data_IF_250254020246
#
_entry.id   IF_250254020246
#
_cell.length_a   1.000
_cell.length_b   1.000
_cell.length_c   1.000
_cell.angle_alpha   90.00
_cell.angle_beta   90.00
_cell.angle_gamma   90.00
#
_symmetry.space_group_name_H-M   'P 1'
#
loop_
_entity.id
_entity.type
_entity.pdbx_description
1 polymer ?
#
# COMPACT_ATOMS: atom_id res chain seq x y z
N UNK A 1 18.98 -23.47 2.98
CA UNK A 1 18.47 -24.39 4.41
C UNK A 1 17.49 -24.48 4.74
N UNK A 2 16.34 -24.99 5.19
CA UNK A 2 15.36 -24.01 5.70
C UNK A 2 15.76 -23.98 7.32
N UNK A 3 15.05 -23.32 7.54
CA UNK A 3 15.39 -22.52 9.17
C UNK A 3 14.05 -23.46 9.76
N UNK A 4 14.37 -23.59 11.39
CA UNK A 4 13.68 -24.09 11.77
C UNK A 4 12.02 -23.06 12.55
N UNK A 5 11.05 -23.04 11.55
CA UNK A 5 10.29 -22.27 11.99
C UNK A 5 9.33 -22.76 13.18
N UNK A 6 9.38 -23.72 13.85
CA UNK A 6 8.35 -24.34 15.01
C UNK A 6 9.15 -23.56 16.70
N UNK A 7 10.84 -23.34 16.20
CA UNK A 7 11.19 -22.96 17.23
C UNK A 7 11.90 -21.08 17.18
N UNK A 8 11.94 -21.33 16.04
CA UNK A 8 12.33 -19.69 15.15
C UNK A 8 11.14 -19.17 15.54
N UNK A 9 11.19 -17.83 15.52
CA UNK A 9 10.16 -16.60 15.78
C UNK A 9 10.25 -15.95 14.12
N UNK A 10 9.44 -15.65 13.52
CA UNK A 10 9.47 -15.12 12.45
C UNK A 10 10.83 -13.92 11.78
N UNK A 11 11.12 -12.91 12.73
CA UNK A 11 11.93 -12.29 12.80
C UNK A 11 13.46 -12.49 12.95
N UNK A 12 13.27 -13.68 13.43
CA UNK A 12 14.81 -14.44 13.84
C UNK A 12 15.06 -15.34 12.67
N UNK A 13 14.03 -15.88 11.70
CA UNK A 13 14.39 -15.97 10.32
C UNK A 13 14.97 -15.54 9.76
N UNK A 14 14.62 -13.98 9.40
CA UNK A 14 14.85 -12.85 8.79
C UNK A 14 15.74 -12.19 8.97
N UNK A 15 16.25 -12.27 10.13
CA UNK A 15 18.01 -11.83 10.62
C UNK A 15 18.76 -13.10 10.55
N UNK A 16 18.24 -14.40 10.31
CA UNK A 16 19.27 -14.90 9.83
C UNK A 16 19.80 -15.23 8.22
N UNK A 17 18.35 -14.88 7.43
CA UNK A 17 18.63 -15.17 5.84
C UNK A 17 19.17 -13.43 5.26
N UNK A 18 18.84 -12.43 6.52
CA UNK A 18 19.68 -11.38 6.49
C UNK A 18 21.28 -11.13 5.83
N UNK A 19 21.62 -12.20 6.69
CA UNK A 19 23.37 -12.44 6.41
C UNK A 19 23.64 -12.80 4.88
N UNK A 20 23.15 -13.05 4.05
CA UNK A 20 23.66 -13.28 2.71
C UNK A 20 22.60 -13.10 1.60
N UNK A 21 21.31 -12.16 2.45
CA UNK A 21 20.38 -10.96 1.10
C UNK A 21 21.44 -10.38 -0.05
N UNK A 22 20.84 -10.77 -0.78
CA UNK A 22 21.57 -9.71 -2.12
C UNK A 22 21.53 -8.69 -2.10
N UNK A 23 22.57 -7.61 -1.97
CA UNK A 23 22.48 -5.87 -2.05
C UNK A 23 22.02 -5.79 -3.56
N UNK A 24 21.78 -4.22 -3.26
CA UNK A 24 21.30 -3.64 -4.42
C UNK A 24 22.25 -4.08 -5.87
N UNK A 25 23.52 -3.99 -6.04
CA UNK A 25 24.18 -4.31 -7.47
C UNK A 25 23.92 -5.83 -7.63
N UNK A 26 24.20 -6.46 -6.74
CA UNK A 26 23.54 -8.35 -7.20
C UNK A 26 22.59 -8.28 -7.20
N UNK A 27 21.50 -7.74 -6.93
CA UNK A 27 20.15 -7.67 -7.60
C UNK A 27 19.81 -6.64 -8.97
N UNK A 28 20.87 -5.59 -8.97
CA UNK A 28 20.80 -5.75 -10.47
C UNK A 28 21.83 -6.52 -11.25
N UNK A 29 22.46 -7.34 -11.18
CA UNK A 29 23.49 -8.23 -11.72
C UNK A 29 22.31 -9.48 -12.40
N UNK A 30 21.50 -9.86 -11.12
CA UNK A 30 20.51 -10.62 -11.32
C UNK A 30 19.64 -10.37 -12.17
N UNK A 31 19.16 -9.62 -11.68
CA UNK A 31 17.64 -8.68 -12.46
C UNK A 31 17.85 -8.54 -14.26
N UNK A 32 19.51 -8.31 -14.63
CA UNK A 32 20.06 -8.08 -15.55
C UNK A 32 19.16 -6.07 -15.74
N UNK A 33 19.66 -5.12 -14.83
CA UNK A 33 19.31 -4.07 -15.09
C UNK A 33 19.92 -3.64 -15.31
N UNK A 34 20.15 -2.39 -16.27
CA UNK A 34 21.11 -1.47 -16.23
C UNK A 34 21.34 -0.39 -15.17
N UNK A 35 22.46 0.17 -15.62
CA UNK A 35 23.29 0.49 -14.07
C UNK A 35 22.58 1.51 -13.36
N UNK A 36 21.69 2.61 -14.61
CA UNK A 36 20.89 3.84 -13.77
C UNK A 36 19.18 2.91 -13.35
N UNK A 37 19.09 1.65 -13.64
CA UNK A 37 18.02 1.14 -13.04
C UNK A 37 17.52 0.34 -11.67
N UNK A 38 18.67 0.67 -11.43
CA UNK A 38 18.59 0.12 -9.62
C UNK A 38 19.25 1.40 -9.06
N UNK A 39 17.84 2.01 -7.79
CA UNK A 39 18.15 3.06 -7.04
C UNK A 39 18.66 2.51 -6.11
N UNK A 40 20.06 2.54 -4.92
CA UNK A 40 20.61 2.01 -3.92
C UNK A 40 19.82 2.74 -3.03
N UNK A 41 19.51 2.23 -1.86
CA UNK A 41 19.01 2.75 -0.94
C UNK A 41 19.39 2.43 0.92
N UNK A 42 20.42 2.32 0.73
CA UNK A 42 21.05 1.41 1.91
C UNK A 42 20.93 0.25 1.19
N UNK A 43 20.62 -0.54 2.25
CA UNK A 43 20.99 -2.45 2.08
C UNK A 43 19.95 -2.98 0.95
N UNK A 44 18.89 -1.87 0.46
CA UNK A 44 17.66 -1.90 -0.53
C UNK A 44 18.02 -1.08 -1.36
N UNK A 45 16.97 -1.12 -2.58
CA UNK A 45 16.86 -0.32 -3.39
C UNK A 45 15.55 -0.23 -4.21
N UNK A 46 15.25 0.69 -4.99
CA UNK A 46 14.16 1.31 -5.53
C UNK A 46 14.35 0.73 -7.06
N UNK A 47 13.72 0.48 -8.00
CA UNK A 47 13.39 0.03 -9.37
C UNK A 47 13.04 1.03 -10.57
N UNK A 48 13.89 1.97 -11.11
CA UNK A 48 13.35 3.16 -11.84
C UNK A 48 12.67 2.47 -12.90
N UNK A 49 11.12 2.64 -12.48
CA UNK A 49 10.09 2.23 -12.94
C UNK A 49 10.48 3.01 -14.54
N UNK A 50 10.58 4.16 -14.73
CA UNK A 50 10.52 4.73 -16.54
C UNK A 50 11.84 3.99 -17.14
N UNK A 51 12.41 3.77 -16.61
CA UNK A 51 13.54 3.89 -17.50
C UNK A 51 13.64 2.17 -17.87
N UNK A 52 13.28 1.29 -17.00
CA UNK A 52 12.81 -0.19 -16.85
C UNK A 52 11.67 -0.32 -17.83
N UNK A 53 10.49 0.32 -17.98
CA UNK A 53 9.37 0.32 -18.66
C UNK A 53 9.83 0.23 -20.09
N UNK A 54 9.97 1.87 -20.43
CA UNK A 54 10.22 2.20 -21.50
C UNK A 54 11.62 1.46 -22.22
N UNK A 55 12.47 0.76 -21.70
CA UNK A 55 13.31 -0.37 -22.45
C UNK A 55 12.57 -1.49 -22.59
N UNK A 56 12.04 -1.94 -21.90
CA UNK A 56 11.61 -3.52 -21.89
C UNK A 56 9.90 -3.42 -22.49
N UNK A 57 9.53 -2.12 -23.11
CA UNK A 57 7.97 -1.93 -23.33
C UNK A 57 7.63 -3.03 -24.81
N UNK A 58 8.68 -3.51 -25.57
CA UNK A 58 8.40 -4.33 -26.57
C UNK A 58 8.58 -6.38 -26.37
N UNK A 59 8.95 -6.47 -24.82
CA UNK A 59 9.33 -7.58 -24.47
C UNK A 59 7.92 -8.01 -23.99
N UNK A 60 7.22 -9.30 -24.37
CA UNK A 60 6.37 -9.79 -24.07
C UNK A 60 5.89 -9.89 -22.30
N UNK A 61 4.84 -9.51 -21.69
CA UNK A 61 4.66 -9.94 -20.40
C UNK A 61 4.65 -11.79 -19.96
N UNK A 62 5.22 -11.65 -18.85
CA UNK A 62 5.39 -12.83 -17.87
C UNK A 62 3.68 -13.38 -17.66
N UNK A 63 3.54 -14.40 -17.01
CA UNK A 63 2.24 -14.80 -16.64
C UNK A 63 1.87 -14.10 -15.47
N UNK A 64 1.25 -13.26 -15.24
CA UNK A 64 0.22 -12.61 -14.20
C UNK A 64 -0.40 -13.78 -13.30
N UNK A 65 0.22 -13.75 -12.22
CA UNK A 65 -0.56 -15.02 -11.05
C UNK A 65 -1.30 -14.21 -9.96
N UNK A 66 -2.44 -14.18 -9.81
CA UNK A 66 -3.47 -13.20 -8.31
C UNK A 66 -3.45 -14.77 -7.42
N UNK A 67 -3.04 -14.47 -6.05
CA UNK A 67 -3.49 -14.71 -4.93
C UNK A 67 -4.33 -13.88 -3.94
N UNK A 68 -5.51 -15.03 -3.91
CA UNK A 68 -6.30 -14.39 -2.81
C UNK A 68 -6.88 -15.31 -1.82
N UNK A 69 -7.65 -15.05 -0.67
CA UNK A 69 -8.14 -15.89 0.34
C UNK A 69 -9.62 -16.17 0.24
N UNK A 70 -10.10 -17.44 1.34
CA UNK A 70 -11.25 -16.86 1.45
C UNK A 70 -11.59 -15.86 2.23
N UNK A 71 -13.14 -16.06 2.77
CA UNK A 71 -13.58 -14.84 3.70
C UNK A 71 -12.75 -14.72 5.35
N UNK A 72 -12.10 -13.50 5.52
CA UNK A 72 -10.75 -13.58 6.84
C UNK A 72 -11.72 -14.33 7.90
N UNK A 73 -10.93 -14.67 8.87
CA UNK A 73 -11.04 -15.30 9.51
C UNK A 73 -10.06 -14.82 10.71
N UNK A 74 -10.55 -14.84 12.18
CA UNK A 74 -9.30 -14.24 12.85
C UNK A 74 -7.70 -15.00 13.50
N UNK A 75 -7.72 -16.73 12.68
CA UNK A 75 -7.31 -17.45 12.68
C UNK A 75 -6.03 -16.66 11.47
N UNK A 76 -6.30 -15.90 10.53
CA UNK A 76 -5.53 -15.86 9.80
C UNK A 76 -5.69 -17.01 8.65
N UNK A 77 -5.45 -16.79 7.18
CA UNK A 77 -5.29 -17.83 6.44
C UNK A 77 -3.94 -17.77 5.62
N UNK A 78 -3.28 -17.11 5.76
CA UNK A 78 -1.46 -17.02 5.24
C UNK A 78 -1.60 -16.55 3.84
N UNK A 79 -2.39 -16.08 3.49
CA UNK A 79 -2.21 -15.12 2.11
C UNK A 79 -0.75 -15.09 1.62
N UNK A 80 -0.61 -13.90 2.34
CA UNK A 80 1.17 -13.33 2.30
C UNK A 80 2.28 -14.77 2.13
N UNK A 81 1.92 -15.87 2.79
CA UNK A 81 2.64 -16.67 3.28
C UNK A 81 2.34 -17.74 2.10
N UNK A 82 1.51 -17.64 1.30
CA UNK A 82 1.24 -18.09 0.00
C UNK A 82 1.82 -17.58 -0.95
N UNK A 83 2.17 -16.29 -1.42
CA UNK A 83 2.69 -15.93 -2.30
C UNK A 83 4.07 -16.11 -2.23
N UNK A 84 4.87 -15.87 -0.68
CA UNK A 84 6.12 -15.89 -0.95
C UNK A 84 6.08 -17.21 -0.53
N UNK A 85 5.43 -18.51 -0.93
CA UNK A 85 5.89 -19.71 -1.03
C UNK A 85 5.65 -20.12 -2.44
N UNK A 86 4.55 -19.65 -2.99
CA UNK A 86 4.91 -19.97 -4.36
C UNK A 86 5.98 -19.40 -5.33
N UNK A 87 6.50 -18.38 -4.35
CA UNK A 87 7.57 -17.75 -6.04
C UNK A 87 9.06 -18.70 -5.19
N UNK A 88 8.98 -18.58 -4.03
CA UNK A 88 10.07 -20.05 -3.78
C UNK A 88 10.10 -21.23 -4.35
N UNK A 89 8.34 -21.95 -4.24
CA UNK A 89 8.88 -23.33 -5.32
C UNK A 89 8.85 -23.09 -6.18
N UNK A 90 8.57 -22.19 -6.79
CA UNK A 90 8.34 -21.87 -8.36
C UNK A 90 10.30 -21.59 -8.97
N UNK A 91 10.24 -21.10 -8.06
CA UNK A 91 12.34 -20.57 -7.89
C UNK A 91 13.23 -22.09 -7.74
N UNK A 92 12.61 -22.16 -6.95
CA UNK A 92 13.41 -24.03 -6.80
C UNK A 92 13.28 -24.85 -7.93
N UNK A 93 12.11 -24.84 -8.50
CA UNK A 93 12.34 -25.09 -10.11
C UNK A 93 12.74 -25.08 -11.13
N UNK A 94 14.04 -23.59 -11.07
CA UNK A 94 14.61 -23.26 -11.94
C UNK A 94 13.89 -22.25 -12.56
N UNK A 95 12.47 -21.74 -12.27
CA UNK A 95 11.86 -21.05 -13.25
C UNK A 95 11.99 -19.22 -12.59
N UNK A 96 12.32 -18.63 -13.35
CA UNK A 96 11.81 -17.38 -13.47
C UNK A 96 10.76 -16.78 -12.96
N UNK A 97 10.64 -16.31 -11.23
CA UNK A 97 9.82 -15.95 -10.67
C UNK A 97 10.14 -14.88 -9.41
N UNK A 98 9.32 -13.88 -9.56
CA UNK A 98 8.81 -13.10 -8.57
C UNK A 98 7.61 -12.50 -8.50
N UNK A 99 7.35 -11.37 -7.67
CA UNK A 99 6.14 -10.77 -7.40
C UNK A 99 6.29 -9.62 -7.00
N UNK A 100 4.86 -9.12 -6.78
CA UNK A 100 4.88 -7.85 -5.81
C UNK A 100 3.60 -7.33 -4.61
N UNK A 101 3.97 -7.37 -3.50
CA UNK A 101 3.32 -7.08 -2.52
C UNK A 101 3.32 -5.56 -2.04
N UNK A 102 1.93 -5.60 -0.84
CA UNK A 102 1.65 -4.56 -0.25
C UNK A 102 3.23 -3.91 0.42
N UNK A 103 3.19 -2.66 0.34
CA UNK A 103 4.11 -2.02 1.73
C UNK A 103 2.90 -2.02 3.13
N UNK A 104 3.42 -2.42 4.64
CA UNK A 104 2.28 -1.96 5.37
C UNK A 104 2.61 -0.90 6.02
N UNK A 105 1.87 -0.54 6.78
CA UNK A 105 1.89 0.91 8.03
C UNK A 105 2.67 0.32 8.83
N UNK A 106 3.72 1.50 9.03
CA UNK A 106 4.00 1.06 10.26
C UNK A 106 3.38 1.58 11.64
N UNK A 107 2.28 2.17 11.45
CA UNK A 107 1.52 2.57 13.02
C UNK A 107 0.98 0.93 13.63
N UNK A 108 0.21 -0.09 12.98
CA UNK A 108 -0.34 -1.17 13.32
C UNK A 108 1.29 -2.14 13.86
N UNK A 109 2.56 -2.44 13.83
CA UNK A 109 3.29 -2.51 14.07
C UNK A 109 3.77 -2.36 15.02
N UNK A 110 3.67 -1.14 15.59
CA UNK A 110 3.57 -0.60 17.09
C UNK A 110 2.41 -1.35 18.13
N UNK A 111 1.56 -2.08 17.42
CA UNK A 111 0.32 -2.35 18.51
C UNK A 111 0.38 -4.11 18.46
N UNK A 112 -1.12 -4.48 18.57
CA UNK A 112 -1.08 -5.81 18.81
C UNK A 112 -0.74 -6.46 17.57
N UNK A 113 -0.89 -6.37 16.07
CA UNK A 113 -0.66 -6.84 15.04
C UNK A 113 0.94 -6.89 15.00
N UNK A 114 1.52 -8.16 14.43
CA UNK A 114 2.82 -8.25 14.13
C UNK A 114 2.88 -7.77 12.76
N UNK A 115 4.10 -7.88 11.63
CA UNK A 115 4.06 -7.69 10.50
C UNK A 115 3.62 -8.79 9.48
N UNK A 116 3.09 -8.20 8.34
CA UNK A 116 2.00 -9.05 7.40
C UNK A 116 3.18 -9.20 6.04
N UNK A 117 4.25 -9.71 6.55
CA UNK A 117 5.17 -10.31 5.71
C UNK A 117 5.27 -11.84 4.92
N UNK A 118 4.46 -12.64 5.45
CA UNK A 118 4.11 -13.83 5.00
C UNK A 118 4.47 -14.23 6.73
N UNK A 119 5.07 -15.62 6.90
CA UNK A 119 5.41 -16.55 8.06
C UNK A 119 6.47 -17.68 8.05
N UNK A 120 6.91 -17.96 8.66
CA UNK A 120 8.21 -19.34 8.90
C UNK A 120 9.07 -19.02 7.77
N UNK A 121 9.38 -20.29 6.91
CA UNK A 121 9.97 -19.95 5.88
C UNK A 121 9.87 -19.10 4.68
N UNK A 122 8.81 -19.04 4.65
CA UNK A 122 8.05 -18.24 3.29
C UNK A 122 7.50 -16.75 3.75
N UNK A 123 8.42 -15.85 4.00
CA UNK A 123 8.45 -14.70 4.77
C UNK A 123 9.36 -13.85 3.40
N UNK A 124 9.43 -12.21 3.82
CA UNK A 124 9.95 -11.43 3.00
C UNK A 124 10.64 -10.90 3.65
N UNK A 125 11.82 -10.47 3.26
CA UNK A 125 13.23 -9.96 3.98
C UNK A 125 13.77 -8.38 3.30
N UNK A 126 14.45 -7.26 4.29
CA UNK A 126 14.58 -7.37 5.43
C UNK A 126 13.21 -6.96 6.29
N UNK A 127 12.32 -7.78 7.28
CA UNK A 127 11.47 -7.46 7.91
C UNK A 127 11.78 -5.98 9.02
N UNK A 128 12.56 -5.65 9.45
CA UNK A 128 12.40 -4.25 9.88
C UNK A 128 12.13 -3.17 9.07
N UNK A 129 12.92 -3.19 8.14
CA UNK A 129 12.76 -2.01 6.86
C UNK A 129 11.25 -2.27 6.48
N UNK A 130 10.77 -3.39 6.02
CA UNK A 130 9.14 -3.67 5.47
C UNK A 130 8.43 -3.30 6.74
N UNK A 131 8.37 -3.28 7.78
CA UNK A 131 7.59 -2.57 9.27
C UNK A 131 8.25 -1.30 9.31
N UNK A 132 9.05 -0.52 9.01
CA UNK A 132 9.38 0.55 9.72
C UNK A 132 9.40 1.14 8.83
N UNK A 133 8.38 1.83 7.90
CA UNK A 133 9.06 2.79 6.89
C UNK A 133 9.55 2.52 5.35
N UNK A 134 10.37 1.48 5.55
CA UNK A 134 10.79 0.73 3.98
C UNK A 134 11.52 1.70 3.76
N UNK A 135 11.35 2.21 2.20
CA UNK A 135 12.10 3.56 1.10
C UNK A 135 11.25 4.75 1.43
N UNK A 136 10.41 5.29 2.32
CA UNK A 136 9.85 6.17 2.56
C UNK A 136 8.75 6.30 1.37
N UNK A 137 7.79 5.95 0.96
CA UNK A 137 7.13 6.05 0.31
C UNK A 137 5.75 6.43 1.16
N UNK A 138 5.35 6.04 2.12
CA UNK A 138 4.50 6.77 3.22
C UNK A 138 4.45 8.24 3.64
N UNK A 139 6.61 8.13 3.90
CA UNK A 139 6.43 9.48 4.24
C UNK A 139 6.16 10.76 2.91
N UNK A 140 5.89 10.66 2.29
CA UNK A 140 6.58 11.35 0.90
C UNK A 140 4.44 11.24 0.51
N UNK A 141 3.78 10.13 0.83
CA UNK A 141 2.57 10.36 0.74
C UNK A 141 1.70 11.35 1.82
N UNK A 142 2.30 11.50 2.95
CA UNK A 142 2.14 12.05 4.52
C UNK A 142 2.44 13.62 4.09
N UNK A 143 3.74 13.71 3.49
CA UNK A 143 3.98 15.04 3.28
C UNK A 143 2.86 15.70 1.87
N UNK A 144 2.78 14.91 1.04
CA UNK A 144 1.96 15.34 0.18
C UNK A 144 0.43 15.77 0.30
N UNK A 145 0.12 14.80 1.03
CA UNK A 145 -1.91 14.57 1.37
C UNK A 145 -1.82 15.88 2.46
N UNK A 146 -0.84 16.13 3.27
CA UNK A 146 -0.92 17.27 4.27
C UNK A 146 -0.37 18.55 4.13
N UNK A 147 -0.15 18.71 2.97
CA UNK A 147 0.81 20.00 2.27
C UNK A 147 -0.73 20.47 1.20
N UNK A 148 -1.66 19.51 1.13
CA UNK A 148 -3.14 20.25 0.62
C UNK A 148 -3.91 20.44 1.66
N UNK A 149 -4.03 19.54 2.89
CA UNK A 149 -4.74 20.15 4.13
C UNK A 149 -3.60 21.75 4.68
N UNK A 150 -2.36 22.04 4.32
CA UNK A 150 -2.07 23.09 4.47
C UNK A 150 -2.66 24.07 3.97
N UNK A 151 -2.35 23.99 2.37
CA UNK A 151 -2.76 24.65 1.26
C UNK A 151 -4.82 25.30 1.68
N UNK A 152 -5.53 23.78 2.10
CA UNK A 152 -6.73 24.55 2.51
C UNK A 152 -7.01 25.28 3.58
N UNK A 153 -6.49 25.09 4.30
CA UNK A 153 -6.97 25.75 5.88
C UNK A 153 -6.07 27.60 5.53
N UNK A 154 -4.84 27.76 5.13
CA UNK A 154 -4.59 28.78 4.63
C UNK A 154 -5.61 29.18 3.69
N UNK A 155 -6.02 28.94 2.55
CA UNK A 155 -6.78 29.52 1.76
C UNK A 155 -7.92 29.75 2.51
N UNK A 156 -8.59 29.31 3.30
CA UNK A 156 -9.88 29.32 4.49
C UNK A 156 -9.50 30.81 5.21
N UNK A 157 -8.41 30.61 5.36
CA UNK A 157 -7.66 31.91 6.44
C UNK A 157 -7.77 33.60 6.21
N UNK A 158 -7.17 33.47 4.79
CA UNK A 158 -6.97 33.89 3.91
C UNK A 158 -8.17 34.99 2.98
N UNK A 159 -9.21 33.92 2.99
CA UNK A 159 -10.64 34.14 2.83
C UNK A 159 -11.58 35.03 3.68
N UNK A 160 -11.35 34.52 4.53
CA UNK A 160 -11.72 35.00 6.34
C UNK A 160 -10.91 36.48 6.48
N UNK A 161 -9.63 36.42 6.30
CA UNK A 161 -9.19 37.95 6.51
C UNK A 161 -9.13 39.07 5.59
N UNK A 162 -9.22 38.60 3.85
CA UNK A 162 -9.25 39.60 3.35
C UNK A 162 -10.32 39.85 2.33
N UNK A 163 -10.43 40.51 1.92
CA UNK A 163 -12.04 41.46 0.91
C UNK A 163 -11.45 40.45 -0.98
N UNK A 164 -12.40 40.01 -1.92
CA UNK A 164 -11.83 39.91 -2.70
C UNK A 164 -11.10 40.78 -3.68
N UNK A 165 -10.94 42.18 -3.80
CA UNK A 165 -9.55 42.81 -4.48
C UNK A 165 -8.38 42.56 -3.76
N UNK A 166 -8.08 42.61 -2.34
CA UNK A 166 -6.83 42.02 -1.91
C UNK A 166 -6.30 40.75 -2.25
N UNK A 167 -7.76 39.72 -2.00
CA UNK A 167 -7.04 38.12 -2.63
C UNK A 167 -6.59 38.45 -3.69
N UNK A 168 -7.14 39.10 -5.06
CA UNK A 168 -6.43 38.95 -5.95
C UNK A 168 -5.15 39.75 -6.29
N UNK A 169 -4.84 40.82 -5.76
CA UNK A 169 -3.56 41.47 -5.45
C UNK A 169 -2.32 40.64 -4.51
N UNK A 170 -2.84 40.03 -3.81
CA UNK A 170 -2.06 39.13 -2.96
C UNK A 170 -1.82 37.94 -3.54
N UNK A 171 -2.59 36.98 -4.12
CA UNK A 171 -2.39 35.35 -4.29
C UNK A 171 -2.76 35.16 -6.19
N UNK A 172 -3.24 36.54 -6.47
CA UNK A 172 -4.15 36.50 -8.30
C UNK A 172 -4.71 35.38 -8.38
N UNK A 173 -5.45 34.99 -7.07
CA UNK A 173 -6.77 33.94 -7.64
C UNK A 173 -7.93 34.60 -6.68
N UNK A 174 -9.28 34.23 -7.79
CA UNK A 174 -10.72 34.70 -6.87
C UNK A 174 -11.18 34.09 -5.79
N UNK A 175 -12.00 34.14 -5.03
CA UNK A 175 -12.36 33.71 -3.83
C UNK A 175 -13.28 32.24 -4.24
N UNK A 176 -12.88 30.96 -3.49
CA UNK A 176 -13.59 30.20 -3.45
C UNK A 176 -14.66 29.43 -3.02
N UNK A 177 -14.87 30.47 -1.93
CA UNK A 177 -16.14 30.69 -1.19
C UNK A 177 -15.92 28.96 -0.16
N UNK A 178 -15.37 28.58 0.37
CA UNK A 178 -14.98 27.13 0.93
C UNK A 178 -16.33 27.36 2.27
N UNK A 179 -16.62 26.09 2.28
CA UNK A 179 -17.93 26.11 3.54
C UNK A 179 -17.26 25.63 4.16
N UNK A 180 -16.84 25.91 5.65
CA UNK A 180 -16.14 25.18 6.60
C UNK A 180 -16.71 24.51 7.12
N UNK A 181 -18.32 23.83 6.93
CA UNK A 181 -18.73 22.68 7.62
C UNK A 181 -18.77 21.16 6.43
N UNK A 182 -18.12 21.62 5.15
CA UNK A 182 -18.11 20.83 4.20
C UNK A 182 -16.50 20.48 3.72
N UNK A 183 -15.47 20.85 4.86
CA UNK A 183 -14.89 20.33 4.65
C UNK A 183 -14.27 18.97 4.55
N UNK A 184 -14.07 17.76 3.78
CA UNK A 184 -14.13 16.33 3.87
C UNK A 184 -12.51 15.88 3.94
N UNK A 185 -11.59 16.39 3.41
CA UNK A 185 -10.21 16.54 3.98
C UNK A 185 -9.97 16.56 5.22
N UNK A 186 -9.13 15.25 5.59
CA UNK A 186 -8.29 15.41 6.99
C UNK A 186 -7.03 15.32 6.81
N UNK A 187 -6.27 15.59 8.21
CA UNK A 187 -4.74 15.34 7.76
C UNK A 187 -4.47 13.97 8.33
N UNK A 188 -3.16 13.04 8.07
CA UNK A 188 -2.98 12.11 7.98
C UNK A 188 -1.36 11.76 8.72
N UNK A 189 -1.21 10.73 9.30
CA UNK A 189 -0.12 10.41 10.00
C UNK A 189 -0.30 9.01 10.10
N UNK A 190 1.22 8.50 10.41
CA UNK A 190 1.29 6.56 9.76
C UNK A 190 1.27 6.12 11.46
N UNK A 191 0.03 6.40 12.38
CA UNK A 191 0.20 5.92 13.59
C UNK A 191 -0.68 5.46 13.99
N UNK A 192 -1.41 4.37 15.06
CA UNK A 192 -2.71 4.27 15.47
C UNK A 192 -3.08 5.30 16.83
N UNK A 193 -3.69 6.61 16.40
CA UNK A 193 -4.01 7.70 17.67
C UNK A 193 -5.47 7.75 17.11
N UNK A 194 -5.83 7.34 18.53
CA UNK A 194 -7.70 6.97 18.44
C UNK A 194 -8.34 8.73 19.20
N UNK A 195 -7.21 9.17 19.64
CA UNK A 195 -7.29 10.37 20.16
C UNK A 195 -7.63 11.01 19.21
N UNK A 196 -6.94 11.42 17.67
CA UNK A 196 -6.85 12.26 17.02
C UNK A 196 -8.03 12.48 15.82
N UNK A 197 -8.43 11.21 16.02
CA UNK A 197 -9.98 11.15 14.72
C UNK A 197 -11.08 12.26 14.69
N UNK A 198 -10.88 13.20 16.11
CA UNK A 198 -11.93 14.43 16.19
C UNK A 198 -11.08 15.31 16.98
N UNK A 199 -10.92 16.34 16.04
CA UNK A 199 -10.40 17.36 16.82
C UNK A 199 -10.64 18.86 15.99
N UNK A 200 -10.24 19.98 16.88
CA UNK A 200 -10.55 21.14 17.00
C UNK A 200 -9.42 22.05 16.48
N UNK A 201 -9.47 22.50 14.64
CA UNK A 201 -7.79 23.49 14.88
C UNK A 201 -8.37 24.71 14.34
N UNK A 202 -7.04 25.36 14.42
CA UNK A 202 -6.99 27.07 14.02
C UNK A 202 -7.54 27.11 15.25
N UNK A 203 -7.80 27.45 16.47
CA UNK A 203 -7.75 28.31 17.75
C UNK A 203 -6.72 28.94 18.22
N UNK A 204 -7.14 30.50 18.48
CA UNK A 204 -6.41 31.51 18.60
C UNK A 204 -6.91 32.40 18.13
N UNK A 205 -6.17 33.46 17.97
CA UNK A 205 -6.36 35.09 17.19
C UNK A 205 -6.53 34.95 15.69
N UNK A 206 -6.66 35.81 15.24
CA UNK A 206 -7.49 36.36 13.43
C UNK A 206 -6.22 35.52 12.64
N UNK A 207 -4.46 35.20 12.82
CA UNK A 207 -3.24 34.77 12.33
C UNK A 207 -3.15 33.31 12.51
N UNK A 208 -4.05 32.99 13.66
CA UNK A 208 -3.58 31.24 14.15
C UNK A 208 -4.57 30.14 13.25
N UNK A 209 -4.81 30.90 12.11
CA UNK A 209 -6.02 29.67 11.08
C UNK A 209 -7.29 29.83 11.01
N UNK A 210 -7.90 29.23 10.83
CA UNK A 210 -9.31 28.61 10.45
C UNK A 210 -9.97 28.28 11.58
N UNK A 211 -10.92 28.67 12.18
CA UNK A 211 -11.27 27.68 13.66
C UNK A 211 -12.71 26.40 12.95
N UNK A 212 -11.74 25.07 12.77
CA UNK A 212 -13.40 24.41 12.38
C UNK A 212 -12.60 23.03 13.13
N UNK A 213 -14.05 21.96 12.69
CA UNK A 213 -13.86 20.89 13.13
C UNK A 213 -12.66 20.03 12.15
N UNK A 214 -11.99 18.96 12.67
CA UNK A 214 -10.72 18.32 11.70
C UNK A 214 -10.82 16.99 12.34
N UNK A 215 -9.96 15.85 11.70
CA UNK A 215 -9.55 14.63 11.52
C UNK A 215 -8.25 14.23 11.53
N UNK A 216 -8.08 13.54 11.83
CA UNK A 216 -6.85 12.73 11.30
C UNK A 216 -7.19 11.06 10.76
N UNK A 217 -6.51 10.46 9.88
CA UNK A 217 -6.86 9.42 8.99
C UNK A 217 -5.14 8.93 9.31
N UNK A 218 -5.36 7.29 9.17
CA UNK A 218 -3.91 6.90 9.47
C UNK A 218 -3.38 6.96 7.47
N UNK A 219 -2.22 6.93 7.40
CA UNK A 219 -1.27 7.56 6.19
C UNK A 219 -2.05 6.47 5.01
N UNK A 220 -1.94 5.33 5.22
CA UNK A 220 -2.32 4.25 3.85
C UNK A 220 -3.81 4.08 3.83
N UNK A 221 -4.60 4.96 4.69
CA UNK A 221 -6.03 5.39 4.32
C UNK A 221 -6.47 6.88 3.17
N UNK A 222 -5.24 7.50 3.12
CA UNK A 222 -4.94 8.52 2.37
C UNK A 222 -5.73 8.30 0.38
N UNK A 223 -6.45 8.74 0.47
CA UNK A 223 -6.56 8.81 -1.67
C UNK A 223 -5.46 8.97 -2.24
N UNK A 224 -4.42 9.74 -1.73
CA UNK A 224 -3.04 9.96 -2.51
C UNK A 224 -2.10 8.20 -2.39
N UNK A 225 -2.78 7.28 -1.25
CA UNK A 225 -2.01 6.21 -1.13
C UNK A 225 -2.98 4.99 -2.68
N UNK A 226 -4.56 5.41 -2.23
CA UNK A 226 -5.20 4.68 -3.74
C UNK A 226 -4.90 5.55 -5.17
N UNK A 227 -5.01 6.58 -4.95
CA UNK A 227 -4.04 6.96 -6.29
C UNK A 227 -2.80 6.16 -6.79
N UNK A 228 -1.76 6.14 -5.99
CA UNK A 228 -0.31 5.58 -6.14
C UNK A 228 -0.90 3.78 -6.72
N UNK A 229 -1.85 3.38 -6.15
CA UNK A 229 -1.66 2.13 -6.20
C UNK A 229 -2.40 1.68 -7.70
N UNK A 230 -3.05 2.72 -8.27
CA UNK A 230 -3.63 2.57 -9.87
C UNK A 230 -3.27 3.50 -10.56
N UNK A 231 -2.12 4.12 -10.53
CA UNK A 231 -1.30 4.88 -11.84
C UNK A 231 -0.71 4.18 -12.07
N UNK A 232 -0.96 4.74 -14.27
CA UNK A 232 0.33 3.77 -14.81
C UNK A 232 1.39 4.75 -15.74
N UNK A 233 1.54 6.28 -14.54
CA UNK A 233 2.64 6.50 -14.87
C UNK A 233 2.70 8.29 -14.02
N UNK A 234 3.54 9.14 -14.06
CA UNK A 234 4.12 10.43 -13.38
C UNK A 234 2.86 11.12 -14.12
N UNK A 235 2.42 10.86 -15.19
CA UNK A 235 1.70 12.47 -15.80
C UNK A 235 0.35 11.79 -15.18
N UNK A 236 -0.58 10.56 -14.84
CA UNK A 236 -1.19 9.97 -14.33
C UNK A 236 -1.67 10.22 -12.85
N UNK A 237 -0.56 10.08 -12.43
CA UNK A 237 -0.01 10.82 -10.95
C UNK A 237 -0.63 12.54 -10.91
N UNK A 238 -0.38 13.00 -11.35
CA UNK A 238 -0.35 14.45 -11.60
C UNK A 238 -1.41 14.75 -11.48
N UNK A 239 -2.05 14.40 -12.74
CA UNK A 239 -3.85 14.56 -13.30
C UNK A 239 -4.54 14.28 -11.99
N UNK A 240 -4.57 12.68 -11.33
CA UNK A 240 -5.49 12.07 -10.01
C UNK A 240 -5.10 13.17 -9.10
N UNK A 241 -3.79 13.71 -8.82
CA UNK A 241 -3.68 14.44 -7.50
C UNK A 241 -3.98 16.09 -7.66
N UNK A 242 -4.61 16.45 -9.59
CA UNK A 242 -5.16 18.10 -9.09
C UNK A 242 -6.24 17.80 -9.16
N UNK A 243 -6.78 16.33 -9.40
CA UNK A 243 -8.93 16.26 -8.71
C UNK A 243 -9.05 15.52 -7.58
N UNK A 244 -8.36 15.90 -6.58
CA UNK A 244 -8.51 15.27 -5.73
C UNK A 244 -9.50 16.20 -4.85
N UNK A 245 -11.11 15.91 -4.44
CA UNK A 245 -12.20 17.12 -3.81
C UNK A 245 -11.50 16.79 -2.16
N UNK A 246 -11.03 18.58 -1.96
CA UNK A 246 -10.82 18.53 -0.43
C UNK A 246 -11.92 19.41 0.45
N UNK A 247 -12.81 19.63 -0.29
CA UNK A 247 -13.94 20.11 0.50
C UNK A 247 -15.43 20.58 -0.75
N UNK A 248 -16.42 21.65 -0.06
CA UNK A 248 -17.12 22.10 -1.04
C UNK A 248 -17.24 23.56 -0.39
N UNK A 249 -17.75 24.56 -1.74
CA UNK A 249 -18.18 25.85 -1.68
C UNK A 249 -19.35 26.30 -1.02
N UNK A 250 -19.88 27.39 -0.87
CA UNK A 250 -21.33 27.28 0.03
C UNK A 250 -22.37 26.99 -1.09
N UNK A 251 -22.38 26.43 -2.07
CA UNK A 251 -23.00 26.62 -3.47
C UNK A 251 -23.56 25.11 -3.46
N UNK A 252 -21.76 24.43 -2.70
CA UNK A 252 -22.04 22.76 -3.24
C UNK A 252 -21.03 22.38 -4.73
N UNK A 253 -20.79 23.20 -5.16
CA UNK A 253 -19.33 22.87 -5.97
C UNK A 253 -18.20 22.50 -5.40
N UNK A 254 -17.59 21.31 -5.99
CA UNK A 254 -16.31 20.94 -5.29
C UNK A 254 -15.40 21.62 -5.41
N UNK A 255 -14.10 21.71 -4.68
CA UNK A 255 -13.18 22.53 -4.68
C UNK A 255 -11.75 21.50 -4.48
N UNK A 256 -10.91 21.52 -5.49
CA UNK A 256 -10.31 20.22 -5.75
C UNK A 256 -8.69 21.14 -5.43
N UNK A 257 -7.92 19.94 -5.36
CA UNK A 257 -6.44 20.22 -5.33
C UNK A 257 -5.90 21.65 -6.13
N UNK A 258 -6.29 20.96 -7.48
CA UNK A 258 -6.32 21.99 -8.66
C UNK A 258 -6.78 23.57 -8.74
N UNK A 259 -8.16 23.76 -7.72
CA UNK A 259 -8.15 24.85 -7.25
C UNK A 259 -7.67 25.13 -6.70
N UNK A 260 -6.83 24.79 -5.63
CA UNK A 260 -5.95 25.25 -4.62
C UNK A 260 -4.16 25.50 -4.89
N UNK A 261 -4.26 25.13 -6.77
CA UNK A 261 -2.53 25.35 -7.29
C UNK A 261 -1.82 24.33 -6.22
N UNK A 262 -2.17 23.20 -5.07
CA UNK A 262 -1.16 22.61 -4.57
C UNK A 262 -1.09 21.22 -5.76
N UNK A 263 -1.90 20.93 -6.13
CA UNK A 263 -1.66 19.05 -6.79
C UNK A 263 -0.09 19.25 -7.51
N UNK A 264 0.46 20.12 -8.28
CA UNK A 264 2.06 19.96 -8.87
C UNK A 264 2.59 19.72 -7.52
N UNK A 265 2.87 20.44 -6.42
CA UNK A 265 3.46 20.56 -5.34
C UNK A 265 3.27 19.28 -4.90
N UNK A 266 2.58 18.79 -4.49
CA UNK A 266 1.90 17.15 -4.05
C UNK A 266 2.66 16.37 -4.95
N UNK A 267 2.68 16.17 -6.49
CA UNK A 267 3.40 15.55 -6.93
C UNK A 267 4.79 15.56 -7.01
N UNK A 268 5.17 16.49 -6.57
CA UNK A 268 6.37 16.90 -6.69
C UNK A 268 7.10 16.24 -5.08
N UNK A 269 6.58 16.08 -4.37
CA UNK A 269 6.54 15.05 -2.89
C UNK A 269 6.92 13.74 -3.61
N UNK A 270 5.91 13.38 -4.15
CA UNK A 270 5.10 11.95 -4.64
C UNK A 270 6.47 11.13 -5.71
N UNK A 271 7.22 11.97 -6.71
CA UNK A 271 7.26 11.69 -7.82
C UNK A 271 8.53 10.82 -7.51
N UNK A 272 9.07 10.38 -6.12
CA UNK A 272 9.93 9.02 -6.18
C UNK A 272 9.34 7.81 -5.62
N UNK A 273 8.09 8.13 -5.71
CA UNK A 273 7.25 7.37 -4.94
C UNK A 273 6.54 6.24 -6.06
N UNK A 274 7.11 6.56 -7.74
CA UNK A 274 6.52 5.53 -8.75
C UNK A 274 7.14 4.65 -8.90
N UNK A 275 8.26 4.42 -8.04
CA UNK A 275 9.79 3.47 -8.54
C UNK A 275 9.30 2.19 -7.24
N UNK A 276 9.03 0.99 -7.66
CA UNK A 276 8.94 0.25 -6.18
C UNK A 276 10.22 -0.31 -5.31
N UNK A 277 10.07 -0.59 -4.30
CA UNK A 277 11.32 -1.53 -3.86
C UNK A 277 11.19 -2.46 -3.61
N UNK A 278 12.69 -3.05 -3.95
CA UNK A 278 13.27 -4.47 -4.39
C UNK A 278 13.32 -4.70 -3.15
N UNK A 279 12.48 -6.00 -2.50
CA UNK A 279 12.89 -6.77 -1.39
C UNK A 279 13.17 -8.68 -2.29
N UNK A 280 13.19 -8.98 -1.04
CA UNK A 280 13.02 -11.11 -1.65
C UNK A 280 12.45 -11.59 -0.52
N UNK A 281 12.43 -13.24 -0.81
CA UNK A 281 11.59 -13.82 0.21
C UNK A 281 12.95 -14.69 0.97
N UNK A 282 12.86 -14.99 2.23
CA UNK A 282 14.11 -15.87 2.25
C UNK A 282 14.63 -16.40 2.06
N UNK A 283 14.24 -17.27 0.91
CA UNK A 283 15.41 -18.02 -0.09
C UNK A 283 15.74 -17.22 -1.39
N UNK A 284 15.52 -15.86 -1.12
CA UNK A 284 16.25 -15.15 -1.72
C UNK A 284 15.04 -14.83 -3.54
N UNK A 285 13.78 -15.58 -3.65
CA UNK A 285 13.26 -15.12 -4.86
C UNK A 285 12.82 -13.41 -4.64
N UNK A 286 12.67 -12.82 -5.75
CA UNK A 286 12.53 -11.31 -6.01
C UNK A 286 11.16 -10.95 -5.60
N UNK A 287 10.91 -9.99 -4.49
CA UNK A 287 9.43 -9.52 -4.73
C UNK A 287 9.56 -8.21 -4.37
N UNK A 288 8.78 -7.08 -5.54
CA UNK A 288 8.62 -5.86 -5.60
C UNK A 288 7.30 -5.30 -4.21
N UNK A 289 7.94 -4.31 -3.53
CA UNK A 289 7.39 -3.87 -2.41
C UNK A 289 6.71 -2.48 -2.75
N UNK A 290 5.72 -2.13 -3.14
CA UNK A 290 5.01 -0.98 -3.77
C UNK A 290 3.28 -1.30 -3.52
N UNK A 291 3.19 0.30 -3.18
CA UNK A 291 1.72 1.06 -2.39
C UNK A 291 1.31 0.14 -1.28
N UNK A 292 0.06 0.55 -0.29
CA UNK A 292 -0.48 -0.40 0.14
C UNK A 292 -1.74 0.73 0.75
N UNK A 293 -2.92 0.50 -0.31
CA UNK A 293 -4.04 0.84 0.02
C UNK A 293 -4.99 0.26 0.77
N UNK A 294 -6.01 0.87 1.73
CA UNK A 294 -6.42 -0.19 2.80
C UNK A 294 -7.71 -0.99 1.52
N UNK A 295 -8.30 -2.26 1.70
CA UNK A 295 -8.72 -3.24 0.81
C UNK A 295 -10.78 -2.95 1.13
N UNK A 296 -10.73 -2.12 1.78
CA UNK A 296 -12.17 -1.58 2.66
C UNK A 296 -12.41 -0.04 1.47
N UNK A 297 -11.43 0.55 2.10
CA UNK A 297 -12.32 1.95 1.17
C UNK A 297 -11.51 2.06 -0.38
N UNK A 298 -10.68 0.95 -0.67
CA UNK A 298 -9.84 1.49 -1.77
C UNK A 298 -9.56 -0.37 -2.49
N UNK A 299 -8.74 0.04 -3.42
CA UNK A 299 -8.10 -1.17 -4.38
C UNK A 299 -7.84 -2.26 -3.40
N UNK A 300 -6.74 -2.22 -2.45
CA UNK A 300 -6.54 -3.40 -1.26
C UNK A 300 -5.38 -3.83 -1.95
N UNK A 301 -4.48 -3.87 -3.18
CA UNK A 301 -3.19 -4.78 -3.64
C UNK A 301 -2.11 -3.38 -4.09
N UNK A 302 -1.33 -3.98 -4.30
CA UNK A 302 0.04 -3.43 -4.42
C UNK A 302 0.04 -2.51 -6.15
N UNK A 303 0.69 -1.97 -6.24
CA UNK A 303 0.67 -1.07 -7.53
C UNK A 303 0.53 -1.53 -8.85
N UNK A 304 -0.25 -0.78 -9.95
CA UNK A 304 0.00 -1.34 -10.95
C UNK A 304 1.30 -1.45 -11.85
N UNK A 305 1.94 -0.18 -11.14
CA UNK A 305 3.61 -0.03 -11.60
C UNK A 305 4.37 -1.27 -11.40
N UNK A 306 4.19 -1.66 -10.29
CA UNK A 306 5.02 -3.00 -9.29
C UNK A 306 4.36 -4.29 -10.35
N UNK A 307 3.27 -3.99 -11.13
CA UNK A 307 3.28 -5.33 -11.78
C UNK A 307 3.30 -5.05 -13.04
N UNK A 308 3.62 -3.86 -13.35
CA UNK A 308 4.30 -3.80 -14.88
C UNK A 308 5.94 -4.00 -15.13
N UNK A 309 6.18 -3.76 -14.18
CA UNK A 309 7.59 -3.54 -14.05
C UNK A 309 7.97 -5.40 -13.97
N UNK A 310 7.25 -6.04 -12.46
CA UNK A 310 7.45 -7.37 -12.57
C UNK A 310 7.06 -8.08 -13.78
N UNK A 311 6.06 -8.11 -14.63
CA UNK A 311 5.75 -8.35 -15.63
C UNK A 311 6.69 -8.40 -17.03
N UNK A 312 7.29 -7.45 -16.84
CA UNK A 312 8.73 -6.96 -17.84
C UNK A 312 10.04 -7.85 -17.29
N UNK A 313 9.83 -8.04 -16.12
CA UNK A 313 11.59 -8.85 -15.31
C UNK A 313 11.33 -10.55 -15.37
N UNK A 314 9.74 -11.17 -15.11
CA UNK A 314 9.79 -12.25 -14.90
C UNK A 314 8.99 -13.02 -15.63
N UNK A 315 9.26 -14.52 -15.66
CA UNK A 315 8.29 -15.34 -16.70
C UNK A 315 6.90 -15.39 -15.85
N UNK A 316 6.99 -15.62 -14.20
CA UNK A 316 5.92 -15.86 -13.66
C UNK A 316 6.08 -14.24 -12.71
N UNK A 317 4.78 -13.62 -12.22
CA UNK A 317 4.94 -12.53 -11.49
C UNK A 317 3.58 -12.89 -10.59
N UNK A 318 4.27 -13.25 -9.47
CA UNK A 318 2.81 -13.32 -8.58
C UNK A 318 2.57 -12.36 -7.03
N UNK A 319 1.15 -11.81 -7.48
CA UNK A 319 0.73 -10.81 -7.16
C UNK A 319 0.00 -11.15 -5.76
N UNK A 320 -1.21 -10.18 -4.84
CA UNK A 320 -1.76 -10.76 -4.06
C UNK A 320 -3.29 -9.50 -3.98
N UNK A 321 -4.48 -9.90 -3.44
CA UNK A 321 -5.15 -8.89 -2.96
C UNK A 321 -5.10 -9.24 -1.65
N UNK A 322 -5.95 -7.50 -0.99
CA UNK A 322 -6.43 -8.18 0.49
C UNK A 322 -7.66 -8.29 0.71
N UNK A 323 -8.10 -8.66 1.94
CA UNK A 323 -9.33 -9.67 2.08
C UNK A 323 -9.68 -10.32 1.23
N UNK A 324 -10.48 -11.13 1.11
CA UNK A 324 -11.27 -12.50 0.73
C UNK A 324 -11.20 -12.01 -0.65
N UNK A 325 -11.39 -13.29 -1.23
CA UNK A 325 -11.67 -13.14 -2.74
C UNK A 325 -13.64 -12.16 -3.27
N UNK A 326 -14.23 -12.14 -2.40
CA UNK A 326 -15.27 -11.08 -2.13
C UNK A 326 -15.15 -10.04 -2.37
N UNK A 327 -13.78 -9.14 -1.67
CA UNK A 327 -13.73 -7.85 -1.75
C UNK A 327 -12.32 -7.91 -2.52
N UNK A 328 -11.31 -8.13 -2.26
CA UNK A 328 -10.20 -8.46 -2.75
C UNK A 328 -9.33 -8.38 -4.41
N UNK A 329 -10.44 -9.65 -4.57
CA UNK A 329 -9.79 -10.28 -5.86
C UNK A 329 -10.96 -9.46 -6.86
N UNK A 330 -12.13 -9.47 -6.54
CA UNK A 330 -13.45 -8.17 -6.90
C UNK A 330 -13.11 -6.83 -7.25
N UNK A 331 -12.02 -6.68 -6.48
CA UNK A 331 -11.45 -4.70 -6.79
C UNK A 331 -9.95 -5.15 -7.91
N UNK A 332 -9.40 -6.18 -7.76
CA UNK A 332 -8.43 -6.68 -8.42
C UNK A 332 -8.66 -6.88 -9.65
N UNK A 333 -9.84 -7.73 -9.69
CA UNK A 333 -10.33 -7.87 -11.27
C UNK A 333 -11.10 -6.70 -12.13
N UNK A 334 -12.47 -5.87 -11.30
CA UNK A 334 -12.92 -4.80 -11.69
C UNK A 334 -12.22 -3.47 -11.58
N UNK A 335 -11.62 -3.23 -11.06
CA UNK A 335 -11.12 -2.14 -10.48
C UNK A 335 -8.99 -1.61 -11.34
N UNK A 336 -8.44 -3.00 -10.49
CA UNK A 336 -7.12 -2.94 -10.81
C UNK A 336 -6.81 -3.44 -12.31
N UNK A 337 -6.98 -4.66 -13.29
CA UNK A 337 -6.73 -5.21 -14.46
C UNK A 337 -7.73 -4.18 -15.29
N UNK A 338 -8.97 -3.42 -14.74
CA UNK A 338 -9.80 -2.38 -15.91
C UNK A 338 -8.12 -1.36 -16.14
N UNK A 339 -7.81 -0.44 -15.03
CA UNK A 339 -7.09 0.60 -14.97
C UNK A 339 -5.84 0.05 -15.85
N UNK A 340 -5.13 -0.89 -15.63
CA UNK A 340 -4.10 -1.92 -15.99
C UNK A 340 -3.93 -2.37 -17.22
N UNK A 341 -5.23 -2.57 -17.92
CA UNK A 341 -5.15 -3.37 -19.04
C UNK A 341 -4.92 -4.96 -18.70
N UNK A 342 -4.11 -5.47 -17.61
CA UNK A 342 -3.39 -6.58 -17.15
C UNK A 342 -4.30 -7.57 -16.81
N UNK A 343 -4.23 -9.17 -17.53
CA UNK A 343 -5.31 -10.07 -17.41
C UNK A 343 -4.66 -11.54 -16.32
N UNK A 344 -4.98 -11.64 -15.42
CA UNK A 344 -4.31 -12.36 -14.65
C UNK A 344 -4.62 -13.97 -15.38
N UNK A 345 -3.47 -14.89 -15.88
CA UNK A 345 -3.74 -16.26 -16.22
C UNK A 345 -4.08 -16.99 -15.01
N UNK A 346 -3.90 -16.97 -13.82
CA UNK A 346 -4.02 -18.10 -13.35
C UNK A 346 -4.38 -17.24 -11.83
N UNK A 347 -5.45 -17.38 -11.12
CA UNK A 347 -5.29 -16.80 -9.45
C UNK A 347 -5.75 -18.58 -8.79
N UNK A 348 -5.18 -17.93 -7.39
CA UNK A 348 -4.98 -18.59 -6.39
C UNK A 348 -5.29 -18.56 -5.24
N UNK A 349 -6.66 -19.23 -4.54
CA UNK A 349 -7.37 -19.37 -3.81
C UNK A 349 -6.79 -20.32 -2.52
N UNK A 350 -6.12 -19.19 -1.26
CA UNK A 350 -5.58 -19.47 -0.06
C UNK A 350 -6.78 -19.91 0.81
N UNK A 351 -6.82 -21.25 1.21
CA UNK A 351 -7.94 -20.98 2.72
C UNK A 351 -7.02 -22.46 3.76
N UNK A 352 -7.63 -22.63 4.72
CA UNK A 352 -7.04 -23.16 5.81
C UNK A 352 -8.38 -24.48 6.21
N UNK A 353 -7.78 -25.45 7.12
CA UNK A 353 -9.25 -26.21 7.63
C UNK A 353 -9.40 -25.81 8.28
N UNK A 354 -8.57 -24.85 9.55
CA UNK A 354 -9.13 -24.23 11.16
C UNK A 354 -10.14 -22.97 10.22
N UNK A 355 -9.61 -22.29 9.32
CA UNK A 355 -10.87 -21.39 8.40
C UNK A 355 -12.04 -21.44 8.46
N UNK A 356 -12.04 -22.66 7.29
CA UNK A 356 -13.16 -23.55 7.26
C UNK A 356 -14.35 -24.14 8.18
N UNK A 357 -13.76 -24.93 8.94
CA UNK A 357 -14.03 -24.90 10.57
C UNK A 357 -14.85 -23.83 11.39
N UNK A 358 -14.36 -22.26 11.34
CA UNK A 358 -14.79 -21.24 11.75
C UNK A 358 -16.14 -21.18 11.11
N UNK A 359 -16.22 -20.84 9.58
CA UNK A 359 -17.22 -20.87 8.75
C UNK A 359 -18.24 -21.66 8.78
N UNK A 360 -17.54 -23.11 9.21
CA UNK A 360 -18.87 -24.16 9.83
C UNK A 360 -19.41 -24.14 10.54
N UNK A 361 -19.50 -23.40 11.82
CA UNK A 361 -20.29 -22.78 13.08
C UNK A 361 -19.22 -23.33 14.20
N UNK A 362 -17.80 -23.48 14.19
CA UNK A 362 -16.82 -23.74 15.21
C UNK A 362 -16.85 -22.38 16.01
N UNK A 363 -16.26 -22.74 17.35
CA UNK A 363 -16.34 -21.71 18.58
C UNK A 363 -15.47 -20.48 17.96
N UNK A 364 -16.46 -19.07 18.14
CA UNK A 364 -15.32 -17.69 18.60
C UNK A 364 -14.08 -17.61 18.77
N UNK A 365 -12.80 -16.86 18.23
CA UNK A 365 -11.59 -16.86 18.26
C UNK A 365 -11.70 -15.54 18.80
N UNK A 366 -11.20 -15.36 19.44
CA UNK A 366 -10.57 -13.86 20.01
C UNK A 366 -9.48 -13.64 20.17
N UNK A 367 -8.99 -12.61 19.78
CA UNK A 367 -7.60 -12.26 19.25
C UNK A 367 -6.81 -12.21 21.29
N UNK A 368 -5.62 -12.18 21.47
CA UNK A 368 -5.00 -12.56 22.85
C UNK A 368 -5.69 -13.98 23.52
N UNK A 369 -6.75 -14.29 23.51
CA UNK A 369 -6.93 -15.73 24.02
C UNK A 369 -6.55 -16.75 23.62
N UNK A 370 -6.78 -18.12 24.35
CA UNK A 370 -5.70 -19.25 23.66
C UNK A 370 -7.45 -19.91 22.90
N UNK A 371 -6.53 -20.36 21.60
CA UNK A 371 -7.26 -20.90 20.70
C UNK A 371 -7.90 -22.38 21.01
N UNK A 372 -9.76 -22.44 21.03
CA UNK A 372 -10.34 -23.35 21.58
C UNK A 372 -9.93 -24.81 20.63
N UNK A 373 -10.03 -25.63 21.64
CA UNK A 373 -9.57 -26.98 21.56
C UNK A 373 -10.09 -27.65 20.04
N UNK A 374 -11.18 -27.24 19.63
CA UNK A 374 -12.21 -27.98 18.39
C UNK A 374 -11.40 -27.31 16.86
N UNK A 375 -10.37 -26.14 17.43
CA UNK A 375 -9.48 -26.03 15.84
C UNK A 375 -7.86 -26.52 15.84
N UNK A 376 -7.93 -27.43 17.29
CA UNK A 376 -6.58 -28.49 17.18
C UNK A 376 -7.10 -29.97 16.78
N UNK A 377 -8.24 -29.90 16.90
CA UNK A 377 -9.06 -31.41 16.89
C UNK A 377 -9.40 -31.85 15.53
N UNK A 378 -9.46 -33.03 14.78
CA UNK A 378 -10.24 -33.20 13.94
C UNK A 378 -11.71 -32.67 13.70
N UNK A 379 -12.38 -32.54 12.61
CA UNK A 379 -13.96 -32.29 12.95
C UNK A 379 -14.61 -31.83 10.91
N UNK A 380 -14.40 -32.76 10.67
CA UNK A 380 -14.95 -32.96 9.03
C UNK A 380 -16.30 -32.58 8.89
N UNK A 381 -17.33 -32.25 9.75
CA UNK A 381 -18.72 -31.60 9.49
C UNK A 381 -18.41 -30.37 9.32
N UNK A 382 -17.99 -29.39 10.25
CA UNK A 382 -17.69 -28.17 10.30
C UNK A 382 -16.77 -28.16 9.33
N UNK A 383 -15.61 -28.60 8.40
CA UNK A 383 -15.04 -28.11 7.55
C UNK A 383 -15.75 -28.37 5.71
N UNK A 384 -16.74 -29.48 6.04
CA UNK A 384 -17.79 -30.03 4.72
C UNK A 384 -18.56 -28.67 5.07
N UNK A 385 -19.19 -27.70 6.14
CA UNK A 385 -20.18 -26.78 6.20
C UNK A 385 -19.49 -25.59 5.71
N UNK A 386 -18.30 -25.19 6.02
CA UNK A 386 -17.50 -24.29 5.62
C UNK A 386 -17.16 -24.33 4.28
#
# INVERSE_FOLDING_TARGET
MAYNAVEMADWQISEAAEKNMPLPDEWRDKLGLEKDEMLPMGRLGKLDFLKIINRLKDKPDGKYIEVTAITPTPLGEGKSTTSCGLMEGLGKRGLNVGGALRQPSGGPTMNVKGTAAGGGNSLLIPMTEFSLGLTGDINDIMNAHNLAMVALTARMQHERNYNDEQLDRLTGMPRLNIDPTRVEMGWIIDFCAQALRNIVIGLGGRMDGFTMQSKFGIAVGSECMAILSVIRDLADLKERLNNITVAFDKSGKPVTTGDLEVGNAMTAFMRQTINPTMMCTAEYNPCLVHAGPFANIAVGQSSIIADRVGLKLFDYHVTESGFGADIGFEKFWNVKSRFSGLKPHVSVLTTTIRALKMHGGGPTVVTGKALPDAYTKENLEWVEKG
#
